data_IF_291584935630
#
_entry.id   IF_291584935630
#
_cell.length_a   1.000
_cell.length_b   1.000
_cell.length_c   1.000
_cell.angle_alpha   90.00
_cell.angle_beta   90.00
_cell.angle_gamma   90.00
#
_symmetry.space_group_name_H-M   'P 1'
#
loop_
_entity.id
_entity.type
_entity.pdbx_description
1 polymer ?
#
# COMPACT_ATOMS: atom_id res chain seq x y z
N UNK A 1 0.13 -19.05 -2.04
CA UNK A 1 1.14 -18.17 -3.16
C UNK A 1 0.75 -18.63 -4.31
N UNK A 2 0.39 -19.95 -4.87
CA UNK A 2 -0.36 -20.26 -6.36
C UNK A 2 -1.66 -19.78 -6.62
N UNK A 3 -2.28 -19.82 -5.51
CA UNK A 3 -4.01 -19.57 -6.03
C UNK A 3 -4.31 -17.82 -5.88
N UNK A 4 -3.15 -17.34 -5.72
CA UNK A 4 -2.93 -16.00 -5.11
C UNK A 4 -3.01 -15.51 -7.06
N UNK A 5 -1.52 -16.30 -7.39
CA UNK A 5 -1.21 -15.78 -8.91
C UNK A 5 -2.34 -16.55 -9.77
N UNK A 6 -2.89 -17.46 -9.56
CA UNK A 6 -3.78 -17.91 -10.90
C UNK A 6 -5.08 -16.80 -10.37
N UNK A 7 -5.51 -16.29 -9.32
CA UNK A 7 -6.50 -15.54 -8.76
C UNK A 7 -6.37 -14.01 -9.77
N UNK A 8 -5.15 -13.83 -9.38
CA UNK A 8 -4.41 -12.39 -9.96
C UNK A 8 -5.07 -12.33 -12.09
N UNK A 9 -4.51 -13.59 -12.14
CA UNK A 9 -4.41 -14.15 -13.32
C UNK A 9 -5.77 -13.87 -14.02
N UNK A 10 -6.90 -14.42 -13.26
CA UNK A 10 -8.59 -15.06 -13.97
C UNK A 10 -9.05 -13.62 -13.51
N UNK A 11 -8.66 -13.08 -12.42
CA UNK A 11 -9.93 -11.80 -12.17
C UNK A 11 -9.12 -10.74 -11.71
N UNK A 12 -7.62 -10.18 -12.12
CA UNK A 12 -7.23 -9.37 -11.79
C UNK A 12 -6.81 -8.76 -10.21
N UNK A 13 -7.35 -9.69 -9.21
CA UNK A 13 -7.13 -9.36 -7.98
C UNK A 13 -7.32 -10.59 -7.13
N UNK A 14 -6.34 -10.29 -6.31
CA UNK A 14 -6.39 -11.51 -4.87
C UNK A 14 -6.55 -11.01 -3.71
N UNK A 15 -6.72 -12.09 -2.31
CA UNK A 15 -6.61 -11.69 -1.48
C UNK A 15 -6.04 -13.11 -1.15
N UNK A 16 -4.68 -12.61 -0.21
CA UNK A 16 -4.31 -13.71 1.00
C UNK A 16 -4.01 -13.73 2.37
N UNK A 17 -5.52 -14.01 2.71
CA UNK A 17 -5.42 -14.00 4.72
C UNK A 17 -4.21 -14.58 5.02
N UNK A 18 -3.85 -13.92 6.72
CA UNK A 18 -2.62 -14.30 7.37
C UNK A 18 -1.19 -14.40 6.50
N UNK A 19 -1.41 -13.50 5.28
CA UNK A 19 0.11 -13.55 4.90
C UNK A 19 1.28 -12.62 5.90
N UNK A 20 0.90 -11.87 6.93
CA UNK A 20 1.83 -11.58 7.50
C UNK A 20 1.03 -12.13 8.89
N UNK A 21 2.25 -13.34 9.64
CA UNK A 21 1.66 -13.70 11.05
C UNK A 21 1.11 -12.76 12.09
N UNK A 22 0.26 -13.08 12.77
CA UNK A 22 -0.67 -11.78 13.83
C UNK A 22 0.29 -11.31 14.99
N UNK A 23 1.47 -11.46 15.15
CA UNK A 23 2.95 -11.16 16.03
C UNK A 23 3.01 -10.02 15.27
N UNK A 24 3.85 -10.59 13.97
CA UNK A 24 4.25 -9.26 13.19
C UNK A 24 3.67 -8.57 12.94
N UNK A 25 2.42 -8.85 12.83
CA UNK A 25 1.18 -7.38 12.65
C UNK A 25 1.24 -6.50 13.86
N UNK A 26 0.89 -7.31 15.27
CA UNK A 26 1.24 -6.40 16.20
C UNK A 26 2.21 -5.68 15.83
N UNK A 27 3.80 -6.37 15.74
CA UNK A 27 4.83 -5.41 15.92
C UNK A 27 5.27 -4.37 14.92
N UNK A 28 4.37 -4.78 13.94
CA UNK A 28 4.67 -3.46 12.90
C UNK A 28 3.96 -2.54 13.53
N UNK A 29 2.21 -2.73 14.03
CA UNK A 29 1.59 -1.77 14.64
C UNK A 29 2.54 -0.53 16.06
N UNK A 30 3.06 -1.40 16.50
CA UNK A 30 4.06 -0.74 17.90
C UNK A 30 4.90 0.05 17.03
N UNK A 31 5.95 -0.97 16.29
CA UNK A 31 6.55 0.61 15.75
C UNK A 31 6.38 1.59 15.08
N UNK A 32 4.90 1.23 14.24
CA UNK A 32 3.70 2.86 13.57
C UNK A 32 3.97 3.79 14.12
N UNK A 33 3.25 3.34 15.87
CA UNK A 33 2.75 4.08 16.83
C UNK A 33 4.19 5.10 16.91
N UNK A 34 5.40 4.65 16.95
CA UNK A 34 6.43 5.17 17.12
C UNK A 34 6.95 6.78 15.69
N UNK A 35 6.37 6.15 14.77
CA UNK A 35 6.28 6.69 13.31
C UNK A 35 5.77 8.03 13.61
N UNK A 36 4.40 8.29 13.90
CA UNK A 36 3.29 8.89 13.55
C UNK A 36 3.54 10.46 13.86
N UNK A 37 4.46 10.97 14.38
CA UNK A 37 4.79 12.40 13.62
C UNK A 37 5.35 12.95 12.35
N UNK A 38 5.56 11.86 11.79
CA UNK A 38 6.71 11.63 10.68
C UNK A 38 5.69 11.54 9.59
N UNK A 39 4.67 11.22 9.58
CA UNK A 39 3.45 10.70 8.77
C UNK A 39 2.91 12.32 8.45
N UNK A 40 2.46 12.55 7.15
CA UNK A 40 2.56 13.62 6.08
C UNK A 40 0.75 13.31 5.86
N UNK A 41 0.22 14.67 5.52
CA UNK A 41 -1.31 14.49 4.47
C UNK A 41 -1.02 14.14 3.33
N UNK A 42 -1.62 13.21 2.81
CA UNK A 42 -1.92 12.54 1.70
C UNK A 42 -1.88 13.21 0.09
N UNK A 43 -1.07 13.48 -0.76
CA UNK A 43 -1.28 14.07 -1.92
C UNK A 43 -2.02 13.52 -3.07
N UNK A 44 -2.59 13.97 -4.50
CA UNK A 44 -3.36 13.80 -5.33
C UNK A 44 -2.53 14.26 -6.23
N UNK A 45 -1.93 13.59 -7.47
CA UNK A 45 -1.67 14.10 -8.76
C UNK A 45 -2.82 14.61 -9.52
N UNK A 46 -3.12 16.18 -9.54
CA UNK A 46 -4.10 16.69 -10.63
C UNK A 46 -3.24 16.88 -11.94
N UNK A 47 -3.74 16.65 -13.03
CA UNK A 47 -3.10 17.06 -14.53
C UNK A 47 -3.75 15.86 -15.54
N UNK A 48 -3.77 16.49 -16.63
CA UNK A 48 -3.61 15.61 -17.93
C UNK A 48 -3.19 14.61 -18.14
N UNK A 49 -1.58 14.79 -18.37
CA UNK A 49 -0.45 14.11 -18.61
C UNK A 49 0.74 14.21 -17.55
N UNK A 50 1.70 13.24 -17.90
CA UNK A 50 2.98 13.22 -16.39
C UNK A 50 3.77 14.90 -16.69
N UNK A 51 3.28 15.30 -17.62
CA UNK A 51 4.49 16.53 -17.74
C UNK A 51 3.51 17.89 -17.90
N UNK A 52 3.09 17.79 -17.15
CA UNK A 52 1.61 18.74 -16.66
C UNK A 52 0.64 19.09 -15.78
N UNK A 53 1.12 18.10 -14.26
CA UNK A 53 0.47 18.06 -13.48
C UNK A 53 1.09 18.25 -12.03
N UNK A 54 0.39 18.26 -11.25
CA UNK A 54 0.86 18.83 -9.81
C UNK A 54 0.56 17.95 -8.35
N UNK A 55 1.13 17.50 -7.89
CA UNK A 55 0.84 16.89 -6.30
C UNK A 55 0.47 17.96 -5.61
N UNK A 56 -0.98 18.08 -5.31
CA UNK A 56 -1.91 18.90 -4.25
C UNK A 56 -2.28 18.06 -3.26
N UNK A 57 -1.98 18.49 -2.22
CA UNK A 57 -3.51 17.84 -0.73
C UNK A 57 -4.94 18.31 -1.04
N UNK A 58 -5.64 17.31 -1.42
CA UNK A 58 -7.08 17.53 -1.94
C UNK A 58 -7.71 16.24 -0.18
N UNK A 59 -7.99 17.40 0.28
CA UNK A 59 -8.46 16.04 2.12
C UNK A 59 -10.18 15.65 1.88
N UNK A 60 -10.98 16.20 0.84
CA UNK A 60 -12.07 15.42 0.32
C UNK A 60 -11.86 14.47 -0.11
N UNK A 61 -10.61 14.06 -1.33
CA UNK A 61 -10.43 13.37 -2.58
C UNK A 61 -9.62 12.33 -1.39
N UNK A 62 -9.01 12.25 -0.89
CA UNK A 62 -8.03 11.43 -0.31
C UNK A 62 -7.11 12.13 1.16
N UNK A 63 -7.82 11.75 2.49
CA UNK A 63 -7.83 11.90 3.85
C UNK A 63 -6.81 11.32 4.29
N UNK A 64 -5.95 10.20 3.79
CA UNK A 64 -5.10 9.47 4.66
C UNK A 64 -3.96 10.37 4.74
N UNK A 65 -3.22 10.31 6.47
CA UNK A 65 -1.51 10.31 6.36
C UNK A 65 -0.48 9.71 5.62
N UNK A 66 0.48 9.81 4.78
CA UNK A 66 1.33 8.63 4.49
C UNK A 66 2.29 8.84 5.04
N UNK A 67 3.34 7.66 5.35
CA UNK A 67 4.58 7.92 5.28
C UNK A 67 5.69 7.14 4.38
N UNK A 68 5.89 7.55 3.65
CA UNK A 68 7.62 6.88 2.49
C UNK A 68 8.59 5.87 3.02
N UNK A 69 8.65 4.44 3.08
CA UNK A 69 9.64 4.06 4.25
C UNK A 69 10.91 4.00 3.10
N UNK A 70 11.14 5.14 2.22
CA UNK A 70 12.30 5.37 1.97
C UNK A 70 13.33 5.65 2.77
N UNK A 71 14.87 4.43 2.51
CA UNK A 71 16.11 4.22 3.71
C UNK A 71 16.45 5.54 3.99
N UNK A 72 16.04 6.85 3.53
CA UNK A 72 16.60 8.22 3.84
C UNK A 72 15.99 8.85 5.50
N UNK A 73 14.68 8.13 5.75
CA UNK A 73 14.17 8.79 6.82
C UNK A 73 14.72 7.85 8.22
N UNK A 74 15.63 8.17 8.90
CA UNK A 74 16.25 7.87 10.36
C UNK A 74 14.68 7.14 10.86
N UNK A 75 14.56 6.29 10.98
CA UNK A 75 13.64 5.38 12.02
C UNK A 75 14.21 4.68 13.01
N UNK A 76 14.35 4.68 14.18
CA UNK A 76 14.64 4.14 14.91
C UNK A 76 14.76 2.43 14.85
N UNK A 77 14.32 1.74 14.37
CA UNK A 77 13.99 0.63 14.28
C UNK A 77 14.24 -0.16 12.89
N UNK A 78 15.43 -0.79 12.31
CA UNK A 78 15.81 -1.06 10.84
C UNK A 78 15.17 -2.46 10.99
N UNK A 79 13.99 -2.79 11.54
CA UNK A 79 13.52 -4.26 11.79
C UNK A 79 12.27 -3.96 10.81
N UNK A 80 11.78 -4.82 10.74
CA UNK A 80 10.64 -5.88 10.15
C UNK A 80 9.89 -5.20 9.04
N UNK A 81 10.12 -4.75 8.36
CA UNK A 81 9.63 -3.99 7.12
C UNK A 81 9.76 -4.68 5.67
N UNK A 82 9.66 -5.85 6.11
CA UNK A 82 9.95 -7.31 5.09
C UNK A 82 8.99 -7.33 3.69
N UNK A 83 8.11 -6.67 3.41
CA UNK A 83 7.59 -6.31 2.26
C UNK A 83 7.97 -6.88 1.17
N UNK A 84 9.37 -6.95 0.89
CA UNK A 84 10.59 -7.81 -0.32
C UNK A 84 9.77 -9.00 -0.90
N UNK A 85 9.42 -9.87 0.75
CA UNK A 85 8.97 -10.92 -0.02
C UNK A 85 7.93 -11.54 -1.05
N UNK A 86 7.25 -10.46 -1.13
CA UNK A 86 6.10 -10.88 -2.11
C UNK A 86 6.80 -10.55 -4.17
N UNK A 87 7.91 -9.73 -4.21
CA UNK A 87 8.49 -9.51 -5.07
C UNK A 87 9.65 -10.86 -5.57
N UNK A 88 9.97 -11.36 -4.45
CA UNK A 88 11.19 -12.85 -4.03
C UNK A 88 10.30 -13.80 -4.95
N UNK A 89 8.68 -13.67 -4.24
CA UNK A 89 7.73 -14.61 -4.23
C UNK A 89 7.60 -14.55 -6.36
N UNK A 90 7.11 -13.29 -6.78
CA UNK A 90 6.72 -13.31 -8.04
C UNK A 90 8.14 -13.75 -8.91
N UNK A 91 8.82 -13.26 -8.97
CA UNK A 91 10.08 -13.73 -10.21
C UNK A 91 9.91 -15.49 -10.39
N UNK A 92 8.94 -16.24 -9.39
CA UNK A 92 9.29 -17.93 -9.53
C UNK A 92 8.15 -17.95 -10.37
N UNK A 93 7.14 -18.08 -10.70
CA UNK A 93 5.82 -17.87 -10.80
C UNK A 93 5.35 -17.95 -12.33
N UNK A 94 6.44 -17.35 -12.77
CA UNK A 94 6.15 -17.51 -14.32
C UNK A 94 4.67 -16.55 -15.15
N UNK A 95 4.58 -15.84 -16.29
CA UNK A 95 3.56 -15.15 -16.85
C UNK A 95 3.80 -13.86 -16.85
N UNK A 96 3.12 -12.99 -16.39
CA UNK A 96 3.34 -11.56 -16.97
C UNK A 96 3.94 -11.09 -15.29
N UNK A 97 3.40 -11.52 -14.36
CA UNK A 97 4.31 -11.54 -13.21
C UNK A 97 5.87 -11.29 -13.00
N UNK A 98 6.18 -12.28 -13.83
CA UNK A 98 7.80 -12.60 -14.36
C UNK A 98 8.51 -10.95 -14.54
N UNK A 99 7.45 -10.45 -15.42
CA UNK A 99 8.05 -8.77 -15.92
C UNK A 99 8.34 -7.98 -14.21
N UNK A 100 7.89 -7.95 -13.69
CA UNK A 100 8.12 -7.28 -12.40
C UNK A 100 9.59 -7.55 -11.94
N UNK A 101 10.66 -6.42 -12.21
CA UNK A 101 11.86 -6.29 -11.33
C UNK A 101 11.95 -5.62 -10.37
N UNK A 102 11.12 -4.82 -10.16
CA UNK A 102 11.37 -3.96 -9.06
C UNK A 102 9.77 -3.47 -8.10
N UNK A 103 9.95 -2.80 -7.37
CA UNK A 103 8.98 -1.94 -6.53
C UNK A 103 9.23 -0.65 -6.25
N UNK A 104 8.32 -0.07 -5.83
CA UNK A 104 8.87 1.61 -4.91
C UNK A 104 8.70 1.03 -3.12
N UNK A 105 9.34 1.96 -2.56
CA UNK A 105 9.63 2.06 -1.23
C UNK A 105 8.22 1.32 -0.61
N UNK A 106 7.62 0.70 0.73
CA UNK A 106 6.83 0.96 0.89
C UNK A 106 6.11 2.02 1.52
N UNK A 107 4.74 2.30 1.34
CA UNK A 107 3.80 3.35 1.97
C UNK A 107 3.27 3.00 3.14
N UNK A 108 3.54 3.44 3.70
CA UNK A 108 2.47 3.25 5.25
C UNK A 108 1.54 4.38 4.98
N UNK A 109 0.18 4.58 5.38
CA UNK A 109 -1.21 4.42 5.34
C UNK A 109 -1.59 4.21 5.87
N UNK A 110 -2.11 6.09 6.61
CA UNK A 110 -3.28 5.74 8.10
C UNK A 110 -4.69 6.72 7.94
N UNK A 111 -5.61 6.14 7.59
CA UNK A 111 -6.89 6.71 7.46
C UNK A 111 -7.45 7.14 9.32
N UNK A 112 -7.20 8.77 9.63
CA UNK A 112 -7.52 8.73 11.11
C UNK A 112 -8.72 8.92 11.44
N UNK A 113 -10.05 8.05 10.90
CA UNK A 113 -11.21 7.94 10.96
C UNK A 113 -11.98 8.86 10.38
N UNK A 114 -13.20 9.62 11.38
CA UNK A 114 -14.20 10.61 10.47
C UNK A 114 -14.43 11.08 8.99
N UNK A 115 -14.92 9.77 8.74
CA UNK A 115 -15.33 9.66 7.23
C UNK A 115 -14.34 10.30 6.27
N UNK A 116 -12.90 10.08 6.76
CA UNK A 116 -11.59 9.84 5.92
C UNK A 116 -11.53 9.36 4.85
N UNK A 117 -11.38 8.94 3.81
CA UNK A 117 -11.44 7.85 2.30
C UNK A 117 -10.36 8.35 1.32
N UNK A 118 -10.10 7.54 0.44
CA UNK A 118 -9.80 7.74 -0.83
C UNK A 118 -11.34 7.56 -1.77
N UNK A 119 -11.26 8.36 -2.48
CA UNK A 119 -12.58 8.37 -3.76
C UNK A 119 -11.97 7.16 -4.54
N UNK A 120 -12.94 6.91 -5.17
CA UNK A 120 -12.75 6.17 -6.40
C UNK A 120 -11.83 6.61 -7.24
N UNK A 121 -10.54 5.55 -7.94
CA UNK A 121 -9.66 6.10 -8.38
C UNK A 121 -9.11 4.58 -8.99
N UNK A 122 -7.94 5.24 -10.10
CA UNK A 122 -7.12 4.55 -11.51
C UNK A 122 -6.09 4.41 -10.59
N UNK A 123 -5.15 3.78 -9.40
CA UNK A 123 -3.56 4.07 -9.45
C UNK A 123 -2.60 4.26 -10.29
N UNK A 124 -2.33 3.97 -11.60
CA UNK A 124 -1.73 4.02 -12.83
C UNK A 124 -2.61 4.42 -14.16
N UNK A 125 -2.98 6.03 -13.93
CA UNK A 125 -3.44 6.61 -14.86
C UNK A 125 -2.08 7.31 -15.84
N UNK A 126 -1.10 7.23 -15.50
CA UNK A 126 -0.27 8.34 -16.02
C UNK A 126 0.72 7.49 -16.63
N UNK A 127 0.56 5.97 -16.61
CA UNK A 127 1.31 4.76 -17.30
C UNK A 127 3.00 4.84 -16.59
N UNK A 128 2.73 4.81 -15.76
CA UNK A 128 4.35 5.23 -15.05
C UNK A 128 4.86 3.86 -14.64
N UNK A 129 4.85 2.83 -15.06
CA UNK A 129 4.99 1.25 -14.98
C UNK A 129 4.86 0.82 -13.74
N UNK A 130 4.29 1.18 -12.83
CA UNK A 130 2.83 0.27 -11.92
C UNK A 130 1.80 -0.58 -12.67
N UNK A 131 2.32 -2.24 -12.48
CA UNK A 131 1.23 -2.58 -12.67
C UNK A 131 0.80 -3.68 -11.79
N UNK A 132 1.09 -3.86 -10.37
CA UNK A 132 0.80 -4.54 -9.30
C UNK A 132 0.47 -3.34 -8.30
N UNK A 133 -0.51 -3.40 -7.80
CA UNK A 133 -0.78 -2.62 -6.51
C UNK A 133 -0.70 -3.47 -4.93
N UNK A 134 -0.08 -3.79 -4.39
CA UNK A 134 -0.25 -4.84 -3.37
C UNK A 134 -0.52 -3.75 -2.09
N UNK A 135 -1.57 -4.18 -1.25
CA UNK A 135 -2.00 -3.86 -0.15
C UNK A 135 -1.77 -5.14 0.80
N UNK A 136 -1.36 -4.59 2.39
CA UNK A 136 -1.04 -5.08 3.39
C UNK A 136 -1.75 -4.96 4.67
N UNK A 137 -3.00 -4.85 4.95
CA UNK A 137 -3.87 -4.64 6.07
C UNK A 137 -3.28 -5.01 8.03
N UNK A 138 -3.42 -3.98 8.49
CA UNK A 138 -2.73 -4.40 9.76
C UNK A 138 -3.63 -3.94 10.83
N UNK A 139 -5.04 -4.05 10.30
CA UNK A 139 -5.77 -3.67 11.34
C UNK A 139 -6.71 -5.25 12.09
N UNK A 140 -6.15 -5.30 13.36
CA UNK A 140 -6.03 -6.77 14.08
C UNK A 140 -7.79 -7.43 14.29
N UNK A 141 -8.08 -6.09 14.33
CA UNK A 141 -10.27 -6.45 15.02
C UNK A 141 -11.09 -5.60 14.19
N UNK A 142 -11.02 -5.72 12.97
CA UNK A 142 -11.66 -4.90 12.08
C UNK A 142 -13.05 -5.24 11.87
N UNK A 143 -13.96 -5.42 11.53
CA UNK A 143 -15.52 -5.06 11.78
C UNK A 143 -16.01 -4.37 10.56
N UNK A 144 -16.85 -5.41 9.81
CA UNK A 144 -17.55 -4.53 8.39
C UNK A 144 -18.33 -3.27 9.07
N UNK A 145 -18.99 -3.03 10.25
CA UNK A 145 -19.33 -1.90 10.83
C UNK A 145 -18.72 -0.65 10.98
N UNK A 146 -17.12 -1.09 10.93
CA UNK A 146 -16.50 0.05 11.34
C UNK A 146 -16.05 1.11 10.15
N UNK A 147 -16.48 0.50 9.10
CA UNK A 147 -16.22 0.41 7.87
C UNK A 147 -15.37 0.73 6.79
N UNK A 148 -14.36 1.94 6.28
CA UNK A 148 -13.14 1.03 5.60
C UNK A 148 -12.74 0.43 4.52
N UNK A 149 -13.66 -0.32 4.62
CA UNK A 149 -13.38 -1.24 3.41
C UNK A 149 -13.07 -0.93 1.69
N UNK A 150 -12.36 -1.31 1.14
CA UNK A 150 -11.96 -0.94 -0.12
C UNK A 150 -13.12 -1.64 -1.08
N UNK A 151 -13.51 -1.33 -2.32
CA UNK A 151 -14.65 -1.42 -2.73
C UNK A 151 -13.94 -1.13 -4.77
#
# INVERSE_FOLDING_TARGET
MQEVAESLSRGGFAVCDNFIPLELVRQARREMAALVPHFEASEIWVGKDAAAGAQIQVPDVRGDRVLWMCGAHQTPSRGTWRCSTLLESSRRRGGWMQHVVERSDAMLAVYPGKDTRFQTHIDNTACDGRVLTCLCYLNTEWEEEFGGALR
#
